data_IF_370514646853
#
_entry.id   IF_370514646853
#
_cell.length_a   1.000
_cell.length_b   1.000
_cell.length_c   1.000
_cell.angle_alpha   90.00
_cell.angle_beta   90.00
_cell.angle_gamma   90.00
#
_symmetry.space_group_name_H-M   'P 1'
#
loop_
_entity.id
_entity.type
_entity.pdbx_description
1 polymer ?
#
# COMPACT_ATOMS: atom_id res chain seq x y z
N UNK A 1 1.45 19.09 7.49
CA UNK A 1 2.84 17.76 7.29
C UNK A 1 2.02 16.78 6.97
N UNK A 2 1.44 16.57 5.55
CA UNK A 2 1.29 15.72 4.81
C UNK A 2 1.37 14.25 4.95
N UNK A 3 1.09 13.28 5.42
CA UNK A 3 1.43 11.91 5.56
C UNK A 3 2.11 11.33 4.30
N UNK A 4 2.94 11.37 4.43
CA UNK A 4 3.56 10.30 2.98
C UNK A 4 3.04 9.51 3.32
N UNK A 5 2.07 9.05 1.94
CA UNK A 5 1.71 7.92 1.62
C UNK A 5 2.38 7.28 0.59
N UNK A 6 3.05 6.51 0.36
CA UNK A 6 3.50 5.82 -0.60
C UNK A 6 2.52 3.87 -1.35
N UNK A 7 2.08 5.08 -2.16
CA UNK A 7 0.58 3.88 -2.79
C UNK A 7 1.09 3.36 -4.17
N UNK A 8 1.68 2.04 -3.78
CA UNK A 8 1.78 1.19 -5.04
C UNK A 8 0.80 0.15 -4.75
N UNK A 9 -0.37 0.41 -5.34
CA UNK A 9 -1.28 -0.57 -5.67
C UNK A 9 -1.71 -0.75 -7.28
N UNK A 10 -1.37 -1.82 -8.17
CA UNK A 10 -2.22 -2.15 -9.19
C UNK A 10 -2.87 -3.48 -8.98
N UNK A 11 -3.95 -3.48 -8.53
CA UNK A 11 -4.87 -4.85 -8.97
C UNK A 11 -5.20 -4.56 -10.43
N UNK A 12 -4.57 -5.14 -11.34
CA UNK A 12 -4.94 -5.57 -12.81
C UNK A 12 -5.64 -4.57 -13.58
N UNK A 13 -7.02 -4.36 -13.21
CA UNK A 13 -7.65 -3.60 -13.79
C UNK A 13 -8.88 -2.72 -13.09
N UNK A 14 -8.93 -2.56 -12.22
CA UNK A 14 -9.90 -1.49 -11.45
C UNK A 14 -9.33 0.06 -10.63
N UNK A 15 -7.92 -0.44 -9.86
CA UNK A 15 -6.96 0.14 -8.86
C UNK A 15 -6.70 1.64 -9.58
N UNK A 16 -5.93 1.44 -10.79
CA UNK A 16 -5.48 2.93 -11.35
C UNK A 16 -5.82 4.11 -11.66
N UNK A 17 -7.48 3.88 -12.23
CA UNK A 17 -8.43 4.88 -12.13
C UNK A 17 -8.72 5.54 -10.52
N UNK A 18 -8.71 5.14 -9.74
CA UNK A 18 -8.99 4.92 -8.77
C UNK A 18 -7.73 6.10 -8.05
N UNK A 19 -6.39 5.86 -7.79
CA UNK A 19 -5.93 6.84 -7.49
C UNK A 19 -5.72 7.99 -8.21
N UNK A 20 -5.78 8.44 -9.52
CA UNK A 20 -6.05 9.20 -9.32
C UNK A 20 -7.06 10.15 -9.72
N UNK A 21 -8.57 9.28 -9.59
CA UNK A 21 -9.24 10.24 -8.64
C UNK A 21 -9.47 10.84 -7.51
N UNK A 22 -8.87 9.70 -6.36
CA UNK A 22 -8.22 10.28 -5.17
C UNK A 22 -7.38 11.55 -4.77
N UNK A 23 -6.35 11.69 -6.32
CA UNK A 23 -5.04 12.99 -6.37
C UNK A 23 -6.59 13.76 -6.44
N UNK A 24 -7.26 13.48 -7.63
CA UNK A 24 -8.09 14.64 -8.29
C UNK A 24 -8.79 15.50 -7.00
N UNK A 25 -9.67 14.21 -6.01
CA UNK A 25 -10.44 14.52 -4.89
C UNK A 25 -9.81 15.78 -3.91
N UNK A 26 -8.38 15.17 -3.44
CA UNK A 26 -7.79 16.29 -2.87
C UNK A 26 -6.69 17.39 -3.64
N UNK A 27 -6.95 17.77 -4.93
CA UNK A 27 -6.46 18.93 -5.57
C UNK A 27 -4.95 18.79 -6.08
N UNK A 28 -4.11 17.71 -6.19
CA UNK A 28 -3.52 17.32 -6.64
C UNK A 28 -3.45 17.65 -7.84
N UNK A 29 -4.18 17.33 -8.66
CA UNK A 29 -4.78 17.10 -10.15
C UNK A 29 -6.17 17.63 -10.40
N UNK A 30 -6.42 18.11 -12.22
CA UNK A 30 -7.39 19.18 -11.75
C UNK A 30 -8.41 17.65 -12.43
N UNK A 31 -9.52 17.95 -11.98
CA UNK A 31 -10.87 17.20 -12.26
C UNK A 31 -10.67 16.96 -13.95
N UNK A 32 -10.38 17.69 -14.50
CA UNK A 32 -10.88 17.43 -15.90
C UNK A 32 -9.66 16.25 -16.84
N UNK A 33 -9.02 16.46 -15.93
CA UNK A 33 -8.15 15.25 -16.58
C UNK A 33 -8.67 13.86 -16.23
N UNK A 34 -8.94 13.31 -15.73
CA UNK A 34 -9.90 12.33 -15.31
C UNK A 34 -10.25 11.32 -16.21
N UNK A 35 -11.10 12.11 -17.19
CA UNK A 35 -11.39 11.56 -18.42
C UNK A 35 -10.30 11.28 -19.67
N UNK A 36 -9.33 11.85 -19.77
CA UNK A 36 -8.29 11.61 -20.33
C UNK A 36 -7.04 10.56 -19.75
N UNK A 37 -7.53 9.36 -18.66
CA UNK A 37 -7.23 8.36 -18.39
C UNK A 37 -6.72 7.31 -19.47
N UNK A 38 -5.42 7.13 -19.85
CA UNK A 38 -4.90 5.67 -20.86
C UNK A 38 -5.13 6.36 -22.35
N UNK A 39 -5.36 8.08 -22.70
CA UNK A 39 -5.30 8.35 -23.92
C UNK A 39 -3.72 8.41 -24.24
N UNK A 40 -3.95 8.36 -25.56
CA UNK A 40 -1.79 9.01 -26.11
C UNK A 40 -2.03 10.39 -25.70
N UNK A 41 -0.56 10.43 -25.27
CA UNK A 41 -0.20 12.11 -24.79
C UNK A 41 -1.05 12.39 -23.94
N UNK A 42 -1.95 11.75 -22.54
CA UNK A 42 -2.27 11.92 -21.37
C UNK A 42 -1.17 11.97 -20.54
N UNK A 43 -1.21 12.61 -19.00
CA UNK A 43 -0.23 12.70 -18.09
C UNK A 43 -0.82 10.94 -17.16
N UNK A 44 -1.88 11.33 -17.34
CA UNK A 44 -3.01 9.95 -16.99
C UNK A 44 -2.32 8.32 -17.53
N UNK A 45 -1.23 7.90 -17.51
CA UNK A 45 -0.96 6.48 -17.79
C UNK A 45 -1.33 5.48 -17.23
N UNK A 46 -1.51 4.19 -17.92
CA UNK A 46 -1.75 3.10 -16.97
C UNK A 46 -0.79 2.53 -15.47
N UNK A 47 0.80 3.11 -15.62
CA UNK A 47 1.05 3.33 -14.62
C UNK A 47 1.60 4.88 -14.07
N UNK A 48 1.42 5.14 -13.19
CA UNK A 48 0.91 6.31 -12.44
C UNK A 48 2.91 7.15 -12.52
N UNK A 49 3.18 8.06 -12.72
CA UNK A 49 4.59 8.15 -12.99
C UNK A 49 4.52 9.71 -12.21
N UNK A 50 5.72 10.07 -11.45
CA UNK A 50 6.15 11.19 -10.45
C UNK A 50 6.91 12.14 -11.24
N UNK A 51 7.00 12.42 -12.22
CA UNK A 51 7.45 13.08 -13.03
C UNK A 51 6.21 13.78 -13.72
N UNK A 52 5.51 12.92 -14.14
CA UNK A 52 4.28 13.50 -14.81
C UNK A 52 3.37 14.04 -13.81
N UNK A 53 2.86 13.52 -12.82
CA UNK A 53 1.37 13.29 -11.96
C UNK A 53 1.68 13.76 -10.87
N UNK A 54 1.19 15.19 -10.41
CA UNK A 54 1.41 15.91 -9.10
C UNK A 54 0.99 14.75 -7.79
N UNK A 55 1.29 14.94 -6.99
CA UNK A 55 0.90 14.05 -5.99
C UNK A 55 1.06 12.67 -6.03
N UNK A 56 1.89 12.09 -7.18
CA UNK A 56 2.52 10.84 -7.12
C UNK A 56 3.65 10.85 -6.51
N UNK A 57 4.56 10.07 -5.64
CA UNK A 57 5.02 9.70 -4.91
C UNK A 57 5.74 8.59 -5.56
N UNK A 58 5.88 7.65 -6.15
CA UNK A 58 6.64 6.74 -7.04
C UNK A 58 6.35 6.48 -7.79
N UNK A 59 6.75 6.17 -8.91
CA UNK A 59 6.67 6.00 -10.50
C UNK A 59 6.43 4.32 -10.36
N UNK A 60 4.86 3.86 -10.84
CA UNK A 60 5.32 2.45 -10.57
C UNK A 60 5.17 1.16 -12.02
N UNK A 61 4.65 0.19 -11.90
CA UNK A 61 4.51 -0.59 -12.42
C UNK A 61 5.43 -1.83 -12.94
N UNK A 62 6.16 -2.09 -11.89
CA UNK A 62 6.99 -3.41 -11.78
C UNK A 62 6.14 -4.27 -10.41
N UNK A 63 5.18 -4.87 -10.18
CA UNK A 63 4.65 -5.57 -9.23
C UNK A 63 5.08 -5.84 -7.96
N UNK A 64 5.16 -5.80 -6.92
CA UNK A 64 5.61 -6.45 -5.91
C UNK A 64 6.59 -5.61 -5.47
N UNK A 65 7.22 -4.38 -6.15
CA UNK A 65 7.87 -3.53 -5.46
C UNK A 65 7.31 -2.51 -4.64
N UNK A 66 5.93 -2.20 -4.59
CA UNK A 66 5.82 -1.21 -3.53
C UNK A 66 5.99 -1.04 -2.03
N UNK A 67 5.65 -2.28 -1.60
CA UNK A 67 6.08 -3.02 -0.02
C UNK A 67 8.07 -2.81 0.54
N UNK A 68 8.66 -3.12 -0.90
CA UNK A 68 10.16 -3.34 -0.38
C UNK A 68 10.51 -1.67 -0.74
N UNK A 69 10.15 -0.80 -1.41
CA UNK A 69 10.37 0.83 -1.67
C UNK A 69 9.36 1.53 0.01
N UNK A 70 8.40 0.90 0.07
CA UNK A 70 7.96 1.53 1.60
C UNK A 70 8.66 1.10 2.93
N UNK A 71 9.61 0.05 2.63
CA UNK A 71 10.34 -0.68 3.47
C UNK A 71 11.91 0.28 3.60
N UNK A 72 12.58 0.52 2.49
CA UNK A 72 14.03 1.27 2.43
C UNK A 72 13.13 2.69 2.85
N UNK A 73 12.21 3.37 2.42
CA UNK A 73 11.58 4.80 2.95
C UNK A 73 11.75 4.73 4.58
N UNK A 74 10.70 3.65 5.17
CA UNK A 74 10.84 3.62 6.33
C UNK A 74 12.01 3.39 7.46
N UNK A 75 12.85 2.92 7.05
CA UNK A 75 14.08 2.15 7.49
C UNK A 75 15.18 3.86 7.23
N UNK A 76 15.24 4.16 5.89
CA UNK A 76 16.03 5.38 5.51
C UNK A 76 15.00 6.52 6.84
N UNK A 77 14.36 6.86 6.59
CA UNK A 77 13.26 7.66 7.60
C UNK A 77 13.94 7.73 9.46
N UNK A 78 14.25 6.61 9.74
CA UNK A 78 14.76 6.07 10.89
C UNK A 78 16.05 6.36 10.99
N UNK A 79 17.10 6.00 10.00
CA UNK A 79 18.18 6.09 9.87
C UNK A 79 19.00 7.59 9.56
N UNK A 80 17.81 8.04 9.58
CA UNK A 80 17.96 9.58 9.31
C UNK A 80 17.24 10.48 11.09
N UNK A 81 16.99 10.14 11.80
CA UNK A 81 16.68 10.02 13.55
C UNK A 81 15.33 10.81 12.84
N UNK A 82 14.33 10.58 11.90
CA UNK A 82 13.10 10.91 11.58
C UNK A 82 12.38 9.78 12.33
N UNK A 83 11.86 9.92 13.33
CA UNK A 83 10.64 9.07 14.12
C UNK A 83 8.96 8.81 13.60
N UNK A 84 8.59 10.57 13.71
CA UNK A 84 7.51 10.75 13.62
C UNK A 84 7.02 10.49 11.92
N UNK A 85 7.50 10.75 10.73
CA UNK A 85 6.57 10.13 10.16
C UNK A 85 6.28 8.90 9.70
N UNK A 86 5.66 8.55 8.78
CA UNK A 86 4.88 7.38 8.88
C UNK A 86 4.57 7.05 7.38
N UNK A 87 4.79 6.01 7.21
CA UNK A 87 4.88 5.14 5.63
C UNK A 87 3.97 4.24 5.78
N UNK A 88 3.03 4.68 4.85
CA UNK A 88 1.80 3.67 4.44
C UNK A 88 2.10 3.03 2.95
N UNK A 89 1.88 1.76 2.57
CA UNK A 89 1.82 0.97 1.37
C UNK A 89 0.77 0.64 1.43
N UNK A 90 0.16 0.76 0.39
CA UNK A 90 -1.32 -0.33 -0.26
C UNK A 90 -0.68 -1.19 -0.93
N UNK A 91 -1.75 -2.87 -0.63
CA UNK A 91 -1.12 -3.71 -1.73
C UNK A 91 -2.15 -4.22 -1.80
N UNK A 92 -2.42 -4.96 -2.94
CA UNK A 92 -3.08 -6.40 -3.19
C UNK A 92 -2.77 -7.74 -2.79
N UNK A 93 -3.73 -8.54 -2.42
CA UNK A 93 -3.02 -9.94 -2.19
C UNK A 93 -2.79 -10.82 -2.94
N UNK A 94 -3.25 -10.26 -4.45
CA UNK A 94 -2.21 -11.23 -5.13
C UNK A 94 -0.86 -10.03 -5.84
N UNK A 95 -0.40 -8.79 -5.32
CA UNK A 95 0.92 -8.92 -5.42
C UNK A 95 1.41 -9.04 -4.23
N UNK A 96 1.13 -10.02 -3.08
CA UNK A 96 2.21 -10.43 -2.16
C UNK A 96 2.41 -11.51 -2.73
N UNK A 97 2.10 -11.95 -3.78
CA UNK A 97 2.31 -13.20 -4.28
C UNK A 97 3.78 -13.31 -5.03
N UNK A 98 3.85 -11.72 -5.08
CA UNK A 98 5.48 -11.58 -5.54
C UNK A 98 7.35 -11.86 -4.71
N UNK A 99 7.41 -12.88 -4.74
CA UNK A 99 8.98 -13.14 -4.26
C UNK A 99 9.82 -12.10 -3.43
N UNK A 100 9.42 -10.64 -4.05
CA UNK A 100 10.15 -9.16 -3.27
C UNK A 100 9.09 -8.74 -1.76
N UNK A 101 8.09 -9.40 -1.81
CA UNK A 101 7.45 -8.27 -0.46
C UNK A 101 7.55 -9.92 0.35
N UNK A 102 7.62 -11.08 0.23
CA UNK A 102 8.42 -12.26 1.44
C UNK A 102 9.55 -11.27 1.74
N UNK A 103 10.74 -11.14 0.82
CA UNK A 103 11.88 -10.68 1.64
C UNK A 103 11.81 -9.03 2.97
N UNK A 104 10.85 -8.10 2.10
CA UNK A 104 10.30 -7.14 2.63
C UNK A 104 9.66 -7.30 3.83
N UNK A 105 8.75 -7.97 4.02
CA UNK A 105 8.28 -8.64 5.57
C UNK A 105 8.77 -9.11 6.03
N UNK A 106 10.00 -10.34 5.78
CA UNK A 106 10.89 -10.88 7.04
C UNK A 106 11.59 -9.49 7.40
N UNK A 107 12.52 -8.62 6.40
CA UNK A 107 13.44 -7.61 7.01
C UNK A 107 12.79 -6.92 7.39
N UNK A 108 11.57 -6.04 7.42
CA UNK A 108 10.89 -5.50 8.21
C UNK A 108 10.72 -5.60 9.55
N UNK A 109 9.98 -6.57 9.44
CA UNK A 109 9.97 -7.42 10.54
C UNK A 109 11.19 -7.43 11.65
N UNK A 110 12.10 -8.51 11.22
CA UNK A 110 13.44 -8.63 11.67
C UNK A 110 14.19 -7.25 12.66
N UNK A 111 14.08 -6.01 11.48
CA UNK A 111 14.24 -4.87 11.68
C UNK A 111 13.62 -3.79 12.87
N UNK A 112 12.43 -4.69 12.81
CA UNK A 112 11.09 -3.39 14.19
C UNK A 112 11.13 -2.26 13.46
N UNK A 113 10.13 -2.45 12.20
CA UNK A 113 10.17 -0.50 11.32
C UNK A 113 8.74 -0.57 12.15
N UNK A 114 8.64 0.74 13.40
CA UNK A 114 7.30 1.35 13.51
C UNK A 114 6.50 1.95 13.20
N UNK A 115 7.29 2.47 11.96
CA UNK A 115 6.98 3.70 11.36
C UNK A 115 6.31 3.10 9.99
N UNK A 116 6.33 2.03 9.45
CA UNK A 116 5.41 0.91 8.67
C UNK A 116 4.39 0.65 8.75
N UNK A 117 3.47 1.30 8.11
CA UNK A 117 1.73 0.59 7.88
C UNK A 117 1.53 -0.09 6.76
N UNK A 118 1.55 -0.90 6.41
CA UNK A 118 1.12 -1.39 5.34
C UNK A 118 -0.60 -2.38 5.85
N UNK A 119 -1.25 -2.14 4.07
CA UNK A 119 -2.71 -2.00 4.20
C UNK A 119 -2.61 -3.32 2.81
N UNK A 120 -3.18 -4.59 2.99
CA UNK A 120 -3.53 -5.14 2.07
C UNK A 120 -5.09 -5.41 2.21
N UNK A 121 -5.34 -5.00 0.72
CA UNK A 121 -6.30 -5.33 0.35
C UNK A 121 -6.89 -7.14 -0.16
N UNK A 122 -7.75 -7.29 0.48
CA UNK A 122 -8.04 -8.97 0.75
C UNK A 122 -9.26 -8.72 -0.43
N UNK A 123 -9.00 -9.12 -1.62
CA UNK A 123 -10.33 -9.81 -2.47
C UNK A 123 -10.18 -11.16 -3.17
N UNK A 124 -9.57 -11.95 -2.42
CA UNK A 124 -8.98 -13.18 -2.71
C UNK A 124 -8.88 -13.27 -4.25
N UNK A 125 -8.32 -12.89 -5.03
CA UNK A 125 -7.17 -12.61 -6.08
C UNK A 125 -6.09 -13.09 -6.07
N UNK A 126 -5.56 -13.59 -4.82
CA UNK A 126 -4.10 -14.29 -4.88
C UNK A 126 -4.47 -15.61 -5.82
N UNK A 127 -3.28 -15.65 -6.50
CA UNK A 127 -3.09 -16.72 -7.53
C UNK A 127 -2.57 -18.56 -6.67
N UNK A 128 -1.83 -18.39 -5.44
CA UNK A 128 -1.55 -19.77 -4.65
C UNK A 128 -2.39 -19.54 -3.62
N UNK A 129 -3.27 -18.95 -2.94
CA UNK A 129 -3.82 -18.73 -1.87
C UNK A 129 -2.91 -18.48 -0.86
N UNK A 130 -3.44 -18.60 0.83
CA UNK A 130 -2.50 -18.46 1.86
C UNK A 130 -2.94 -20.07 2.47
N UNK A 131 -1.93 -20.35 3.39
CA UNK A 131 -1.61 -21.22 4.56
C UNK A 131 -2.60 -20.42 5.50
N UNK A 132 -2.72 -22.06 6.20
CA UNK A 132 -3.57 -21.36 7.91
C UNK A 132 -3.53 -19.84 7.93
N UNK A 133 -4.23 -19.73 8.66
CA UNK A 133 -4.22 -18.20 9.09
C UNK A 133 -4.16 -16.71 8.26
N UNK A 134 -4.23 -17.51 7.16
CA UNK A 134 -4.91 -16.13 6.08
C UNK A 134 -2.78 -15.46 5.83
N UNK A 135 -3.48 -14.23 5.24
CA UNK A 135 -2.26 -12.82 5.33
C UNK A 135 -2.05 -12.80 6.20
N UNK A 136 -2.23 -12.70 7.56
CA UNK A 136 -2.50 -12.29 9.18
C UNK A 136 -1.22 -13.37 9.75
N UNK A 137 -0.85 -14.23 9.58
CA UNK A 137 -0.33 -15.57 10.21
C UNK A 137 0.89 -15.04 9.17
N UNK A 138 0.98 -14.81 7.94
CA UNK A 138 2.11 -14.42 7.00
C UNK A 138 3.07 -13.51 7.51
N UNK A 139 2.43 -12.31 8.12
CA UNK A 139 3.36 -11.05 8.59
C UNK A 139 3.27 -11.30 9.90
N UNK A 140 2.46 -12.05 10.80
CA UNK A 140 2.65 -12.34 11.91
C UNK A 140 3.88 -13.12 12.49
N UNK A 141 4.18 -13.96 12.05
CA UNK A 141 5.42 -15.13 11.87
C UNK A 141 6.94 -13.98 11.67
N UNK A 142 6.58 -13.48 11.16
CA UNK A 142 7.65 -12.68 11.12
C UNK A 142 7.71 -11.27 11.67
N UNK A 143 7.29 -11.10 12.74
CA UNK A 143 6.93 -10.09 14.02
C UNK A 143 6.34 -9.16 13.42
N UNK A 144 5.49 -8.93 12.80
CA UNK A 144 4.49 -8.23 12.75
C UNK A 144 3.14 -7.63 13.69
N UNK A 145 3.14 -6.42 13.61
CA UNK A 145 1.63 -6.34 14.58
C UNK A 145 0.56 -6.77 13.35
N UNK A 146 -0.94 -6.74 13.82
CA UNK A 146 -1.51 -7.56 12.84
C UNK A 146 -2.69 -6.85 12.99
N UNK A 147 -4.37 -6.80 11.63
CA UNK A 147 -5.32 -6.43 12.72
C UNK A 147 -6.64 -6.33 10.79
N UNK A 148 -6.82 -7.28 11.04
CA UNK A 148 -8.64 -7.57 10.14
C UNK A 148 -9.38 -6.81 10.28
N UNK A 149 -9.78 -6.13 9.37
CA UNK A 149 -11.32 -4.88 9.18
C UNK A 149 -11.92 -5.39 7.86
N UNK A 150 -13.20 -5.04 7.71
CA UNK A 150 -14.21 -4.54 7.06
C UNK A 150 -13.18 -3.82 5.75
N UNK A 151 -13.00 -3.35 4.55
CA UNK A 151 -12.49 -2.43 3.66
C UNK A 151 -13.55 -1.35 3.08
N UNK A 152 -14.78 -1.95 3.90
CA UNK A 152 -16.09 -0.98 3.57
C UNK A 152 -16.12 -0.27 4.87
N UNK A 153 -15.40 -0.75 6.03
CA UNK A 153 -15.61 0.22 7.36
C UNK A 153 -14.86 0.91 7.18
N UNK A 154 -15.20 2.58 6.92
CA UNK A 154 -14.09 3.44 7.25
C UNK A 154 -13.98 3.94 8.45
N UNK A 155 -14.76 3.36 9.58
CA UNK A 155 -14.68 4.04 11.22
C UNK A 155 -13.90 2.80 11.76
N UNK A 156 -13.48 1.35 11.10
CA UNK A 156 -12.85 0.41 11.70
C UNK A 156 -11.58 0.36 10.99
N UNK A 157 -11.38 1.45 9.51
CA UNK A 157 -10.14 1.61 8.74
C UNK A 157 -9.49 2.48 10.03
N UNK A 158 -10.22 3.77 10.01
CA UNK A 158 -9.62 4.59 10.55
C UNK A 158 -9.05 4.36 12.60
N UNK A 159 -9.77 3.31 12.93
CA UNK A 159 -9.48 2.95 14.26
C UNK A 159 -8.34 2.04 14.23
N UNK A 160 -8.23 1.35 13.53
CA UNK A 160 -6.63 0.65 12.57
C UNK A 160 -5.56 1.07 12.54
N UNK A 161 -5.83 2.38 11.34
CA UNK A 161 -4.92 3.24 11.33
C UNK A 161 -4.48 3.95 12.65
N UNK A 162 -4.84 4.30 13.41
CA UNK A 162 -4.53 4.50 14.66
C UNK A 162 -3.79 3.99 15.77
N UNK A 163 -4.43 2.79 15.78
CA UNK A 163 -3.27 1.69 16.12
C UNK A 163 -2.24 1.04 15.62
N UNK A 164 -2.07 1.46 14.87
CA UNK A 164 -0.36 1.33 14.08
C UNK A 164 0.47 2.52 15.09
N UNK A 165 0.53 2.08 16.40
CA UNK A 165 1.92 2.52 17.10
C UNK A 165 2.91 1.94 18.27
N UNK A 166 2.85 0.68 17.56
CA UNK A 166 3.47 -0.08 18.17
C UNK A 166 4.55 -0.59 18.80
N UNK A 167 5.90 0.08 18.25
CA UNK A 167 6.85 0.15 18.36
C UNK A 167 7.14 -1.74 16.99
N UNK A 168 6.14 -2.13 16.08
CA UNK A 168 6.73 -2.62 15.44
C UNK A 168 6.10 -2.23 14.10
N UNK A 169 6.06 -2.74 13.18
CA UNK A 169 5.64 -2.33 11.48
C UNK A 169 4.18 -3.49 11.66
N UNK A 170 3.45 -2.60 10.65
CA UNK A 170 1.68 -2.99 11.11
C UNK A 170 1.12 -2.93 10.09
N UNK A 171 0.02 -4.09 10.14
CA UNK A 171 -0.34 -4.51 9.12
C UNK A 171 -2.09 -4.72 9.55
N UNK A 172 -2.60 -3.99 8.13
CA UNK A 172 -4.04 -4.06 8.02
C UNK A 172 -4.70 -4.77 7.01
N UNK A 173 -5.33 -5.74 7.14
CA UNK A 173 -6.04 -6.57 6.00
C UNK A 173 -7.13 -5.87 5.65
N UNK A 174 -7.64 -5.22 4.97
CA UNK A 174 -8.73 -4.79 4.30
C UNK A 174 -9.89 -5.45 3.66
N UNK A 175 -10.31 -6.50 4.59
CA UNK A 175 -10.96 -7.62 3.39
C UNK A 175 -12.39 -7.08 2.75
N UNK A 176 -12.41 -7.04 1.68
CA UNK A 176 -13.12 -7.08 0.82
C UNK A 176 -14.28 -7.65 -0.07
N UNK A 177 -15.04 -7.92 -0.86
CA UNK A 177 -16.00 -9.37 -1.45
C UNK A 177 -15.20 -9.62 -2.20
N UNK A 178 -14.62 -10.84 -2.43
CA UNK A 178 -13.95 -11.74 -3.34
C UNK A 178 -14.91 -11.26 -5.03
N UNK A 179 -13.84 -11.36 -6.00
CA UNK A 179 -14.54 -11.28 -7.17
C UNK A 179 -15.43 -12.72 -7.85
N UNK A 180 -16.67 -12.31 -8.32
CA UNK A 180 -17.32 -13.34 -8.69
C UNK A 180 -16.65 -14.05 -9.59
#
# INVERSE_FOLDING_TARGET
MTPAGTGSCCPRDTGRPLNYAVLAAKGFIPEPWLPEFGSVGSALGYHPDRNLVPGVEISSGSLGHGLPLGVGLAHGLIARGLRTPRVFVLVGDAELDEGSNDEAIVYAGAVGLPNLVVVAVDNQSSSYGWGPGGIEAHFAVSGWSVARVSGRDHAALAAAFAAASGGRPYLVVAAVEGRA
#
